data_IF_430963675753
#
_entry.id   IF_430963675753
#
_cell.length_a   1.000
_cell.length_b   1.000
_cell.length_c   1.000
_cell.angle_alpha   90.00
_cell.angle_beta   90.00
_cell.angle_gamma   90.00
#
_symmetry.space_group_name_H-M   'P 1'
#
loop_
_entity.id
_entity.type
_entity.pdbx_description
1 polymer ?
#
# COMPACT_ATOMS: atom_id res chain seq x y z
N UNK A 1 7.11 -9.72 -5.17
CA UNK A 1 6.79 -8.49 -6.46
C UNK A 1 7.48 -9.03 -7.31
N UNK A 2 6.97 -8.16 -8.51
CA UNK A 2 7.38 -8.01 -9.69
C UNK A 2 7.18 -6.33 -10.22
N UNK A 3 7.64 -5.58 -10.83
CA UNK A 3 8.03 -4.31 -11.66
C UNK A 3 7.55 -4.83 -12.92
N UNK A 4 6.76 -4.33 -13.35
CA UNK A 4 5.88 -4.62 -14.87
C UNK A 4 6.82 -3.37 -15.54
N UNK A 5 7.80 -3.99 -16.88
CA UNK A 5 8.00 -3.03 -17.73
C UNK A 5 7.66 -2.96 -19.29
N UNK A 6 6.57 -3.37 -19.44
CA UNK A 6 5.95 -3.75 -20.78
C UNK A 6 4.83 -5.38 -20.60
N UNK A 7 4.24 -5.35 -21.39
CA UNK A 7 3.32 -6.36 -21.77
C UNK A 7 3.62 -8.06 -21.49
N UNK A 8 4.88 -8.20 -21.87
CA UNK A 8 5.40 -9.27 -21.33
C UNK A 8 6.87 -9.12 -20.53
N UNK A 9 7.32 -8.69 -19.82
CA UNK A 9 8.80 -7.97 -19.53
C UNK A 9 8.30 -7.08 -18.08
N UNK A 10 8.92 -7.98 -16.97
CA UNK A 10 8.99 -7.59 -15.58
C UNK A 10 9.92 -8.45 -14.94
N UNK A 11 10.35 -7.98 -14.08
CA UNK A 11 11.46 -8.12 -13.16
C UNK A 11 11.56 -8.04 -11.46
N UNK A 12 11.72 -9.03 -11.01
CA UNK A 12 11.60 -9.44 -9.72
C UNK A 12 11.83 -8.09 -8.76
N UNK A 13 11.40 -7.67 -7.72
CA UNK A 13 11.56 -6.44 -6.77
C UNK A 13 11.13 -6.83 -5.27
N UNK A 14 12.10 -6.73 -4.56
CA UNK A 14 11.64 -6.52 -3.05
C UNK A 14 11.14 -6.29 -2.27
N UNK A 15 9.97 -6.48 -2.12
CA UNK A 15 8.99 -5.31 -0.99
C UNK A 15 9.01 -5.20 0.17
N UNK A 16 9.39 -4.65 1.53
CA UNK A 16 8.87 -4.68 2.89
C UNK A 16 7.72 -4.53 3.11
N UNK A 17 6.64 -4.77 3.42
CA UNK A 17 5.50 -3.89 3.79
C UNK A 17 5.23 -3.62 5.16
N UNK A 18 5.28 -3.08 5.73
CA UNK A 18 5.50 -2.61 7.38
C UNK A 18 3.89 -2.02 7.67
N UNK A 19 2.84 -1.97 8.52
CA UNK A 19 1.78 -1.39 9.16
C UNK A 19 2.47 -1.39 10.93
N UNK A 20 2.06 0.05 11.30
CA UNK A 20 1.76 0.41 12.48
C UNK A 20 0.40 0.93 12.92
N UNK A 21 0.03 0.07 14.08
CA UNK A 21 -1.40 0.85 15.04
C UNK A 21 -1.56 2.25 15.05
N UNK A 22 -0.03 3.16 15.37
CA UNK A 22 -0.12 4.45 15.81
C UNK A 22 0.04 5.48 14.46
N UNK A 23 0.13 4.64 13.24
CA UNK A 23 -0.45 5.34 11.61
C UNK A 23 -1.49 4.10 11.50
N UNK A 24 -2.57 4.02 11.75
CA UNK A 24 -3.44 2.98 11.55
C UNK A 24 -3.89 3.36 9.82
N UNK A 25 -4.18 4.35 9.03
CA UNK A 25 -4.63 4.79 8.10
C UNK A 25 -3.03 4.04 6.78
N UNK A 26 -1.99 4.21 7.44
CA UNK A 26 -0.82 4.22 6.58
C UNK A 26 -0.06 2.43 6.28
N UNK A 27 0.03 2.14 5.28
CA UNK A 27 1.01 0.80 4.51
C UNK A 27 1.88 1.45 4.52
N UNK A 28 3.47 1.29 4.96
CA UNK A 28 4.44 1.80 4.29
C UNK A 28 5.28 0.41 3.75
N UNK A 29 5.40 0.60 2.44
CA UNK A 29 6.21 -0.60 0.99
C UNK A 29 7.72 0.29 0.98
N UNK A 30 8.48 -0.19 1.51
CA UNK A 30 10.56 -0.51 0.94
C UNK A 30 10.73 -1.15 0.17
N UNK A 31 10.48 -0.16 -0.84
CA UNK A 31 11.46 -1.17 -2.04
C UNK A 31 13.06 -1.18 -1.94
N UNK A 32 13.70 -2.68 -2.14
CA UNK A 32 15.16 -3.14 -1.96
C UNK A 32 15.47 -3.48 -3.12
N UNK A 33 16.62 -3.28 -3.82
CA UNK A 33 17.60 -3.21 -4.07
C UNK A 33 18.69 -3.77 -3.76
N UNK A 34 19.71 -4.73 -3.91
CA UNK A 34 20.95 -5.17 -3.66
C UNK A 34 21.20 -4.47 -1.86
N UNK A 35 20.29 -5.42 -1.36
CA UNK A 35 20.31 -5.30 0.61
C UNK A 35 19.86 -3.76 1.09
N UNK A 36 19.49 -2.89 -0.12
CA UNK A 36 19.40 -0.90 0.19
C UNK A 36 18.09 -0.53 0.17
N UNK A 37 17.47 -0.20 0.61
CA UNK A 37 16.02 0.72 0.26
C UNK A 37 16.44 1.57 -0.38
N UNK A 38 15.52 1.58 -1.73
CA UNK A 38 15.90 2.25 -2.70
C UNK A 38 15.20 3.52 -3.03
N UNK A 39 13.25 3.10 -2.61
CA UNK A 39 12.37 3.90 -2.38
C UNK A 39 11.53 3.60 -0.98
N UNK A 40 10.79 4.03 -0.45
CA UNK A 40 9.53 4.21 0.13
C UNK A 40 8.62 4.97 0.03
N UNK A 41 7.62 4.24 -0.52
CA UNK A 41 6.27 4.68 -0.44
C UNK A 41 5.02 4.20 0.63
N UNK A 42 4.16 5.26 1.04
CA UNK A 42 3.10 4.98 2.05
C UNK A 42 2.06 5.21 1.46
N UNK A 43 0.73 4.40 1.49
CA UNK A 43 -0.26 3.85 0.72
C UNK A 43 -1.28 3.98 1.97
N UNK A 44 -2.69 4.70 1.50
CA UNK A 44 -3.48 4.82 2.37
C UNK A 44 -3.71 2.66 2.42
N UNK A 45 -4.19 2.38 3.58
CA UNK A 45 -4.51 1.19 3.84
C UNK A 45 -5.90 0.25 2.65
N UNK A 46 -6.79 1.56 3.38
CA UNK A 46 -8.23 1.17 2.54
C UNK A 46 -7.98 1.13 1.44
N UNK A 47 -7.12 1.80 0.51
CA UNK A 47 -6.95 1.81 -1.17
C UNK A 47 -6.58 0.20 -1.47
N UNK A 48 -5.53 -0.44 -0.84
CA UNK A 48 -5.24 -1.57 -0.81
C UNK A 48 -6.27 -2.82 -0.50
N UNK A 49 -6.74 -2.65 0.58
CA UNK A 49 -7.83 -3.37 0.87
C UNK A 49 -8.93 -3.30 -0.26
N UNK A 50 -9.60 -2.30 -0.58
CA UNK A 50 -10.49 -2.23 -1.96
C UNK A 50 -9.88 -2.65 -3.50
N UNK A 51 -8.40 -2.51 -3.32
CA UNK A 51 -7.69 -2.83 -4.51
C UNK A 51 -7.86 -4.49 -4.27
N UNK A 52 -7.92 -5.28 -3.47
CA UNK A 52 -8.07 -6.43 -3.11
C UNK A 52 -9.33 -7.24 -4.15
N UNK A 53 -10.59 -6.63 -4.11
CA UNK A 53 -11.89 -7.11 -4.79
C UNK A 53 -12.52 -6.17 -5.93
N UNK A 54 -11.79 -4.47 -6.50
CA UNK A 54 -12.11 -4.36 -7.33
C UNK A 54 -11.09 -3.27 -7.65
N UNK A 55 -11.34 -2.08 -8.62
CA UNK A 55 -10.52 -1.66 -8.92
C UNK A 55 -10.35 0.49 -8.18
N UNK A 56 -9.62 0.58 -7.50
CA UNK A 56 -9.67 1.51 -6.42
C UNK A 56 -8.59 2.38 -6.44
N UNK A 57 -8.98 3.80 -6.34
CA UNK A 57 -7.52 4.70 -7.09
C UNK A 57 -7.73 5.56 -6.15
N UNK A 58 -6.86 6.76 -5.58
CA UNK A 58 -6.64 7.89 -5.04
C UNK A 58 -5.51 8.61 -5.03
N UNK A 59 -5.65 9.84 -5.98
CA UNK A 59 -4.43 10.52 -6.38
C UNK A 59 -3.64 9.43 -7.05
N UNK A 60 -2.28 9.45 -6.94
CA UNK A 60 -1.37 8.93 -7.60
C UNK A 60 -1.38 7.82 -7.44
N UNK A 61 -2.10 6.58 -7.03
CA UNK A 61 -2.18 5.38 -7.08
C UNK A 61 -3.48 4.61 -7.32
N UNK A 62 -3.27 3.80 -8.15
CA UNK A 62 -4.16 3.01 -9.03
C UNK A 62 -4.27 1.69 -8.23
N UNK A 63 -4.89 0.84 -7.44
CA UNK A 63 -5.14 -0.77 -7.40
C UNK A 63 -6.00 -1.58 -8.08
N UNK A 64 -5.97 -2.45 -8.60
CA UNK A 64 -6.47 -3.50 -9.06
C UNK A 64 -6.32 -5.07 -8.80
N UNK A 65 -7.57 -5.33 -8.87
CA UNK A 65 -7.28 -7.00 -8.99
C UNK A 65 -7.06 -7.67 -10.51
N UNK A 66 -5.77 -8.53 -10.70
CA UNK A 66 -5.35 -8.79 -11.89
C UNK A 66 -5.38 -10.16 -12.09
N UNK A 67 -5.70 -11.20 -12.92
CA UNK A 67 -5.80 -13.11 -13.42
C UNK A 67 -5.71 -13.06 -14.74
N UNK A 68 -4.50 -13.45 -15.36
CA UNK A 68 -4.04 -14.31 -16.06
C UNK A 68 -4.44 -15.32 -16.70
N UNK A 69 -5.24 -15.97 -17.26
CA UNK A 69 -5.60 -17.30 -17.82
C UNK A 69 -4.71 -18.42 -17.42
N UNK A 70 -5.00 -19.42 -16.30
CA UNK A 70 -4.10 -20.30 -16.14
C UNK A 70 -2.80 -20.07 -15.30
N UNK A 71 -2.45 -18.15 -14.74
CA UNK A 71 -2.01 -17.82 -13.91
C UNK A 71 -2.28 -17.29 -12.54
N UNK A 72 -1.50 -17.48 -11.57
CA UNK A 72 -2.32 -16.79 -9.71
C UNK A 72 -2.35 -15.81 -10.22
N UNK A 73 -3.76 -15.18 -9.22
CA UNK A 73 -4.51 -14.45 -8.95
C UNK A 73 -3.22 -13.11 -8.34
N UNK A 74 -3.08 -12.10 -9.03
CA UNK A 74 -2.49 -10.92 -8.71
C UNK A 74 -2.99 -9.82 -7.90
N UNK A 75 -2.60 -8.43 -7.17
CA UNK A 75 -2.87 -7.65 -7.31
C UNK A 75 -1.75 -6.34 -8.04
N UNK A 76 -2.45 -5.67 -9.18
CA UNK A 76 -1.71 -4.40 -9.45
C UNK A 76 -1.54 -2.99 -8.45
N UNK A 77 -0.55 -2.84 -8.63
CA UNK A 77 -0.20 -1.27 -7.87
C UNK A 77 -0.11 0.11 -9.05
N UNK A 78 -0.56 0.84 -9.57
CA UNK A 78 -0.15 1.81 -10.28
C UNK A 78 0.63 2.97 -9.31
N UNK A 79 1.82 3.36 -9.65
CA UNK A 79 1.98 4.44 -9.01
C UNK A 79 2.32 5.72 -10.28
N UNK A 80 1.59 6.77 -9.81
CA UNK A 80 1.80 8.17 -11.15
C UNK A 80 2.26 9.25 -10.59
N UNK A 81 3.51 9.23 -11.70
CA UNK A 81 3.57 11.21 -11.39
C UNK A 81 4.00 12.08 -12.59
N UNK A 82 3.97 13.42 -12.75
CA UNK A 82 3.75 13.83 -13.34
C UNK A 82 4.55 13.47 -15.06
N UNK A 83 5.77 12.97 -14.23
CA UNK A 83 6.73 12.54 -15.52
C UNK A 83 6.85 10.93 -15.80
N UNK A 84 6.15 10.13 -14.59
CA UNK A 84 6.39 8.87 -15.29
C UNK A 84 5.30 7.87 -14.40
N UNK A 85 4.97 6.49 -14.83
CA UNK A 85 4.82 5.99 -14.53
C UNK A 85 5.27 4.36 -13.85
N UNK A 86 4.40 3.78 -13.10
CA UNK A 86 5.63 2.81 -12.23
C UNK A 86 4.32 1.70 -11.97
N UNK A 87 4.58 0.27 -12.34
CA UNK A 87 3.35 -0.70 -12.41
C UNK A 87 4.25 -1.82 -11.44
N UNK A 88 3.61 -2.63 -10.48
CA UNK A 88 4.06 -3.46 -9.36
C UNK A 88 2.75 -4.41 -9.75
N UNK A 89 3.27 -5.48 -9.70
CA UNK A 89 2.42 -7.25 -9.88
C UNK A 89 2.75 -7.79 -8.20
N UNK A 90 1.67 -7.92 -7.46
CA UNK A 90 1.41 -8.57 -6.00
C UNK A 90 1.27 -9.59 -6.48
N UNK A 91 1.41 -11.19 -5.62
CA UNK A 91 0.53 -12.23 -5.28
C UNK A 91 -0.64 -11.62 -4.96
N UNK A 92 -1.57 -11.99 -4.56
CA UNK A 92 -2.84 -12.10 -4.30
C UNK A 92 -2.54 -12.74 -3.09
N UNK A 93 -1.81 -13.77 -3.35
CA UNK A 93 -1.61 -15.09 -1.61
C UNK A 93 -1.12 -14.77 -0.92
N UNK A 94 -0.13 -13.38 -0.93
CA UNK A 94 0.89 -13.09 0.21
C UNK A 94 0.20 -11.78 0.81
N UNK A 95 -0.45 -10.65 -0.51
CA UNK A 95 -0.81 -9.40 0.25
C UNK A 95 -2.39 -9.65 0.74
N UNK A 96 -3.02 -10.43 0.67
CA UNK A 96 -4.27 -10.75 1.43
C UNK A 96 -4.42 -10.79 2.73
N UNK A 97 -3.68 -11.91 3.29
CA UNK A 97 -3.42 -12.41 4.58
C UNK A 97 -2.80 -11.68 5.30
N UNK A 98 -1.86 -10.47 4.74
CA UNK A 98 -1.34 -9.60 5.04
C UNK A 98 -1.90 -8.61 5.75
N UNK A 99 -2.81 -8.18 4.55
CA UNK A 99 -3.82 -7.06 4.75
C UNK A 99 -4.72 -7.60 5.86
N UNK A 100 -5.25 -9.00 6.12
CA UNK A 100 -6.20 -9.05 6.61
C UNK A 100 -5.76 -9.07 8.21
N UNK A 101 -4.43 -9.41 8.64
CA UNK A 101 -3.53 -9.00 9.68
C UNK A 101 -3.82 -7.24 10.13
N UNK A 102 -3.55 -7.03 9.39
CA UNK A 102 -3.73 -5.22 9.64
C UNK A 102 -4.97 -4.73 10.09
N UNK A 103 -6.09 -5.75 9.15
CA UNK A 103 -7.28 -5.13 9.48
C UNK A 103 -7.45 -5.77 10.69
N UNK A 104 -7.30 -7.11 11.28
CA UNK A 104 -7.50 -7.74 12.65
C UNK A 104 -6.65 -6.91 14.01
N UNK A 105 -5.89 -5.86 13.85
CA UNK A 105 -5.13 -5.12 14.60
C UNK A 105 -5.52 -3.94 14.89
N UNK A 106 -5.98 -3.07 13.82
CA UNK A 106 -6.80 -2.21 13.88
C UNK A 106 -8.29 -2.34 12.50
N UNK A 107 -9.75 -2.35 13.24
CA UNK A 107 -10.27 -3.07 12.24
C UNK A 107 -10.87 -1.68 11.32
N UNK A 108 -11.04 -2.01 10.41
CA UNK A 108 -11.51 -0.55 9.45
C UNK A 108 -12.74 -0.05 9.98
N UNK A 109 -13.05 1.27 10.08
CA UNK A 109 -13.40 2.68 10.42
C UNK A 109 -13.16 2.33 11.92
N UNK A 110 -12.30 1.84 12.91
CA UNK A 110 -12.10 2.11 14.15
C UNK A 110 -11.07 2.62 14.23
N UNK A 111 -10.01 3.21 13.00
CA UNK A 111 -8.94 3.74 13.16
C UNK A 111 -8.88 5.01 14.33
N UNK A 112 -9.83 5.69 14.31
CA UNK A 112 -9.78 6.87 15.22
C UNK A 112 -9.75 7.00 16.27
N UNK A 113 -9.84 5.65 16.89
CA UNK A 113 -9.73 4.93 18.07
C UNK A 113 -7.74 4.98 18.62
N UNK A 114 -7.57 4.79 17.29
CA UNK A 114 -5.60 4.38 17.57
C UNK A 114 -4.92 6.30 17.42
N UNK A 115 -5.54 7.11 16.96
CA UNK A 115 -5.18 8.48 16.70
C UNK A 115 -5.56 9.16 17.79
N UNK A 116 -4.63 9.85 18.55
CA UNK A 116 -4.86 10.94 19.93
C UNK A 116 -5.53 12.18 18.78
N UNK A 117 -6.00 12.34 18.24
CA UNK A 117 -6.54 13.14 17.35
C UNK A 117 -6.40 15.03 18.46
N UNK A 118 -6.99 14.81 19.49
CA UNK A 118 -7.52 15.60 20.62
C UNK A 118 -6.50 16.91 20.57
N UNK A 119 -5.63 15.72 21.57
CA UNK A 119 -4.16 16.37 22.06
C UNK A 119 -3.14 16.72 21.00
N UNK A 120 -3.37 16.10 19.62
CA UNK A 120 -2.67 16.85 18.88
C UNK A 120 -3.31 18.07 17.86
N UNK A 121 -4.46 18.30 17.97
CA UNK A 121 -5.05 19.57 17.65
C UNK A 121 -5.10 20.54 18.67
N UNK A 122 -5.07 20.10 19.63
CA UNK A 122 -4.95 21.20 21.08
C UNK A 122 -3.49 21.58 21.20
N UNK A 123 -2.53 21.15 20.66
CA UNK A 123 -1.20 21.09 20.40
C UNK A 123 -1.07 22.73 19.01
N UNK A 124 -1.87 22.32 18.02
CA UNK A 124 -1.18 22.90 16.78
C UNK A 124 -1.91 24.34 17.37
N UNK A 125 -3.45 24.22 17.78
CA UNK A 125 -4.02 25.31 18.51
C UNK A 125 -3.46 26.23 19.00
N UNK A 126 -2.44 25.45 20.12
CA UNK A 126 -1.93 26.42 20.92
C UNK A 126 -0.48 27.30 20.85
N UNK A 127 -0.62 27.00 19.25
CA UNK A 127 1.12 27.19 18.50
C UNK A 127 2.53 26.81 19.10
N UNK A 128 1.87 25.21 19.42
CA UNK A 128 3.12 24.57 20.04
C UNK A 128 2.82 23.25 19.33
N UNK A 129 4.43 23.54 17.91
CA UNK A 129 4.83 22.72 17.26
C UNK A 129 6.20 22.03 17.52
#
# INVERSE_FOLDING_TARGET
MQLLLGPDEAVPVAGRFSYRSDRPYEVEVAFISRGRTVATWLFARELLLAGLHGEAGEGDVRVWPFRRPGEPRRVHIELSTDDSICELSVRASELTPWLEQTAAIVPPGHEGHYLDLDTHLARLLAGKC
#
